data_IF_393969654766
#
_entry.id   IF_393969654766
#
_cell.length_a   1.000
_cell.length_b   1.000
_cell.length_c   1.000
_cell.angle_alpha   90.00
_cell.angle_beta   90.00
_cell.angle_gamma   90.00
#
_symmetry.space_group_name_H-M   'P 1'
#
loop_
_entity.id
_entity.type
_entity.pdbx_description
1 polymer ?
#
# COMPACT_ATOMS: atom_id res chain seq x y z
N UNK A 1 -72.29 -18.91 7.81
CA UNK A 1 -71.61 -18.27 8.69
C UNK A 1 -70.02 -18.96 9.15
N UNK A 2 -69.74 -19.97 8.69
CA UNK A 2 -68.49 -20.38 8.64
C UNK A 2 -67.78 -19.51 8.03
N UNK A 3 -67.81 -19.73 6.65
CA UNK A 3 -67.05 -18.74 5.56
C UNK A 3 -66.35 -17.29 5.81
N UNK A 4 -67.52 -16.72 6.23
CA UNK A 4 -67.30 -14.95 6.94
C UNK A 4 -66.26 -15.36 7.90
N UNK A 5 -66.17 -16.12 9.28
CA UNK A 5 -65.10 -15.98 9.98
C UNK A 5 -63.48 -16.56 9.67
N UNK A 6 -63.55 -17.20 8.52
CA UNK A 6 -62.66 -18.06 7.83
C UNK A 6 -62.02 -16.90 7.16
N UNK A 7 -62.83 -16.08 6.44
CA UNK A 7 -62.51 -14.81 5.69
C UNK A 7 -61.72 -13.87 6.24
N UNK A 8 -62.24 -13.55 7.63
CA UNK A 8 -61.42 -12.57 8.80
C UNK A 8 -60.43 -12.80 8.94
N UNK A 9 -60.60 -13.57 9.37
CA UNK A 9 -58.63 -14.71 9.88
C UNK A 9 -57.99 -14.44 8.99
N UNK A 10 -58.30 -14.90 7.64
CA UNK A 10 -57.05 -15.23 6.81
C UNK A 10 -56.66 -13.43 6.51
N UNK A 11 -57.41 -12.65 6.57
CA UNK A 11 -57.33 -11.28 6.01
C UNK A 11 -56.77 -10.41 7.31
N UNK A 12 -56.56 -10.38 8.11
CA UNK A 12 -56.31 -10.49 9.71
C UNK A 12 -54.66 -11.06 9.96
N UNK A 13 -54.46 -12.26 9.10
CA UNK A 13 -53.01 -13.13 9.41
C UNK A 13 -52.07 -12.56 8.00
N UNK A 14 -53.01 -12.08 6.84
CA UNK A 14 -52.23 -11.68 5.74
C UNK A 14 -51.86 -10.18 6.13
N UNK A 15 -52.80 -9.17 6.41
CA UNK A 15 -52.57 -7.80 7.17
C UNK A 15 -50.99 -7.69 8.27
N UNK A 16 -51.48 -9.23 9.59
CA UNK A 16 -50.55 -9.07 10.47
C UNK A 16 -48.76 -9.26 9.45
N UNK A 17 -48.62 -10.52 8.36
CA UNK A 17 -47.95 -11.16 7.76
C UNK A 17 -47.00 -9.60 7.36
N UNK A 18 -48.06 -8.75 6.22
CA UNK A 18 -47.70 -7.69 5.68
C UNK A 18 -46.46 -6.97 6.51
N UNK A 19 -47.55 -6.42 7.50
CA UNK A 19 -46.56 -5.28 8.69
C UNK A 19 -45.14 -5.91 9.05
N UNK A 20 -45.71 -7.48 9.53
CA UNK A 20 -44.72 -7.75 9.97
C UNK A 20 -43.13 -7.95 8.81
N UNK A 21 -43.27 -7.99 7.62
CA UNK A 21 -41.92 -7.89 6.54
C UNK A 21 -41.47 -6.30 6.27
N UNK A 22 -43.06 -5.53 6.74
CA UNK A 22 -42.40 -4.39 5.83
C UNK A 22 -41.34 -3.69 7.12
N UNK A 23 -41.57 -4.32 8.36
CA UNK A 23 -41.32 -3.58 9.77
C UNK A 23 -39.51 -4.10 9.41
N UNK A 24 -39.67 -5.93 9.09
CA UNK A 24 -38.33 -6.76 8.73
C UNK A 24 -37.17 -6.00 8.25
N UNK A 25 -37.97 -5.51 6.68
CA UNK A 25 -36.76 -4.94 5.91
C UNK A 25 -36.78 -3.79 5.94
N UNK A 26 -37.35 -2.63 6.56
CA UNK A 26 -37.00 -1.69 6.55
C UNK A 26 -36.22 -1.17 7.91
N UNK A 27 -36.12 -2.61 9.08
CA UNK A 27 -35.08 -2.31 9.98
C UNK A 27 -34.17 -2.99 9.64
N UNK A 28 -34.15 -4.26 8.57
CA UNK A 28 -32.70 -4.88 7.76
C UNK A 28 -32.19 -3.49 6.68
N UNK A 29 -32.72 -2.32 6.49
CA UNK A 29 -32.02 -1.69 5.72
C UNK A 29 -31.89 -0.18 6.19
N UNK A 30 -32.21 -0.25 7.63
CA UNK A 30 -31.90 1.00 8.30
C UNK A 30 -30.11 0.20 9.06
N UNK A 31 -30.36 -0.89 9.30
CA UNK A 31 -29.11 -1.56 10.35
C UNK A 31 -28.18 -1.82 8.60
N UNK A 32 -28.38 -2.01 7.71
CA UNK A 32 -27.02 -2.46 6.45
C UNK A 32 -26.57 -0.93 6.38
N UNK A 33 -27.57 0.25 6.22
CA UNK A 33 -26.65 1.51 5.90
C UNK A 33 -26.20 2.09 6.93
N UNK A 34 -26.44 2.03 8.93
CA UNK A 34 -25.75 2.41 9.66
C UNK A 34 -23.96 1.38 9.93
N UNK A 35 -24.41 0.21 9.76
CA UNK A 35 -23.23 -0.82 10.03
C UNK A 35 -22.19 -0.54 8.08
N UNK A 36 -22.62 -0.35 7.04
CA UNK A 36 -21.66 0.60 5.90
C UNK A 36 -21.04 1.59 6.31
N UNK A 37 -21.97 2.60 6.86
CA UNK A 37 -21.12 3.91 7.07
C UNK A 37 -20.64 3.85 8.59
N UNK A 38 -20.55 2.73 9.46
CA UNK A 38 -19.78 2.30 10.56
C UNK A 38 -18.39 2.09 9.67
N UNK A 39 -18.53 1.21 9.37
CA UNK A 39 -17.28 0.74 8.47
C UNK A 39 -16.52 1.59 7.33
N UNK A 40 -17.18 2.61 6.67
CA UNK A 40 -16.50 3.41 6.29
C UNK A 40 -15.75 4.62 6.80
N UNK A 41 -16.67 4.86 7.58
CA UNK A 41 -16.03 5.86 8.72
C UNK A 41 -14.43 5.09 9.58
N UNK A 42 -14.69 3.91 10.27
CA UNK A 42 -13.45 3.15 10.55
C UNK A 42 -12.32 3.26 9.73
N UNK A 43 -12.70 2.61 8.22
CA UNK A 43 -11.83 2.64 7.13
C UNK A 43 -10.81 4.29 7.10
N UNK A 44 -11.40 5.23 7.06
CA UNK A 44 -11.49 6.75 6.66
C UNK A 44 -10.44 7.08 8.15
N UNK A 45 -10.85 6.43 9.28
CA UNK A 45 -9.67 6.58 10.25
C UNK A 45 -8.35 5.99 10.38
N UNK A 46 -8.32 4.91 9.86
CA UNK A 46 -7.53 4.06 10.26
C UNK A 46 -6.33 4.86 8.96
N UNK A 47 -6.88 5.08 7.68
CA UNK A 47 -6.30 5.81 6.61
C UNK A 47 -5.19 6.96 7.38
N UNK A 48 -5.93 8.04 7.93
CA UNK A 48 -5.89 9.31 8.37
C UNK A 48 -4.31 8.78 9.71
N UNK A 49 -4.94 7.87 10.62
CA UNK A 49 -3.62 7.08 11.71
C UNK A 49 -2.21 6.96 10.59
N UNK A 50 -2.68 5.85 9.63
CA UNK A 50 -1.58 5.46 8.70
C UNK A 50 -1.10 7.21 8.20
N UNK A 51 -1.76 7.82 7.69
CA UNK A 51 -0.78 9.20 7.07
C UNK A 51 -0.18 9.56 8.41
N UNK A 52 -0.78 9.76 9.38
CA UNK A 52 0.06 10.63 10.41
C UNK A 52 1.46 10.04 10.75
N UNK A 53 1.03 8.36 10.81
CA UNK A 53 2.16 7.95 11.52
C UNK A 53 2.98 7.82 10.78
N UNK A 54 2.95 7.51 9.17
CA UNK A 54 4.06 7.69 8.09
C UNK A 54 4.91 9.11 8.14
N UNK A 55 4.30 10.24 8.74
CA UNK A 55 5.10 11.49 8.82
C UNK A 55 5.88 11.63 9.95
N UNK A 56 5.11 11.03 11.20
CA UNK A 56 5.99 11.36 12.35
C UNK A 56 6.71 9.67 12.14
N UNK A 57 6.84 9.08 11.61
CA UNK A 57 7.86 7.70 11.42
C UNK A 57 8.90 8.07 10.75
N UNK A 58 8.80 8.83 9.51
CA UNK A 58 10.07 9.08 8.74
C UNK A 58 10.40 10.10 9.47
N UNK A 59 10.37 11.16 10.36
CA UNK A 59 11.23 11.51 11.18
C UNK A 59 12.93 10.79 11.66
N UNK A 60 12.29 9.62 12.65
CA UNK A 60 13.01 8.68 13.30
C UNK A 60 14.03 8.15 12.36
N UNK A 61 13.11 7.51 11.26
CA UNK A 61 13.77 6.54 10.43
C UNK A 61 14.59 6.73 9.82
N UNK A 62 14.78 8.51 9.36
CA UNK A 62 15.75 9.40 8.35
C UNK A 62 16.98 9.48 9.50
N UNK A 63 16.79 9.55 11.02
CA UNK A 63 17.70 9.84 11.95
C UNK A 63 18.59 8.59 12.11
N UNK A 64 17.65 7.58 11.93
CA UNK A 64 18.26 6.16 12.38
C UNK A 64 19.46 5.89 10.80
N UNK A 65 18.73 6.24 10.04
CA UNK A 65 19.87 6.49 8.40
C UNK A 65 20.66 7.31 7.99
N UNK A 66 20.32 8.17 8.96
CA UNK A 66 21.56 8.99 8.92
C UNK A 66 23.38 8.41 9.62
N UNK A 67 22.47 8.48 10.79
CA UNK A 67 23.39 7.63 11.91
C UNK A 67 23.97 5.90 11.49
N UNK A 68 23.55 5.41 10.20
CA UNK A 68 23.94 4.56 10.60
C UNK A 68 24.83 5.10 8.99
N UNK A 69 24.49 5.58 7.81
CA UNK A 69 24.86 5.94 7.34
C UNK A 69 26.42 6.63 7.79
N UNK A 70 27.05 7.69 8.38
CA UNK A 70 28.01 8.38 9.44
C UNK A 70 28.64 7.11 9.55
N UNK A 71 28.16 6.07 10.63
CA UNK A 71 28.65 4.75 10.77
C UNK A 71 29.68 4.14 9.73
N UNK A 72 28.83 4.18 8.46
CA UNK A 72 28.98 3.43 7.01
C UNK A 72 30.30 4.23 6.23
N UNK A 73 30.70 5.50 6.61
CA UNK A 73 31.18 6.19 6.30
C UNK A 73 32.38 6.22 7.02
N UNK A 74 32.81 5.39 8.49
CA UNK A 74 34.01 5.59 9.07
C UNK A 74 33.83 4.55 9.50
N UNK A 75 34.20 3.12 8.44
CA UNK A 75 34.27 1.60 9.02
C UNK A 75 35.47 1.46 9.63
N UNK A 76 36.44 2.25 10.24
CA UNK A 76 37.41 2.11 10.79
C UNK A 76 37.08 2.82 12.38
N UNK A 77 36.28 3.14 12.48
CA UNK A 77 36.15 3.26 13.74
C UNK A 77 34.65 2.24 14.38
N UNK A 78 34.22 1.10 14.07
CA UNK A 78 33.63 0.45 13.65
C UNK A 78 34.13 -1.18 14.41
N UNK A 79 33.68 -1.78 15.58
CA UNK A 79 34.38 -3.28 15.81
C UNK A 79 34.00 -3.89 14.87
N UNK A 80 34.77 -4.83 14.53
CA UNK A 80 34.32 -5.74 13.18
C UNK A 80 33.12 -6.69 13.90
N UNK A 81 33.27 -6.98 14.93
CA UNK A 81 32.08 -7.59 15.59
C UNK A 81 30.20 -6.77 15.35
N UNK A 82 30.78 -5.59 15.21
CA UNK A 82 29.51 -4.39 15.33
C UNK A 82 28.99 -4.38 13.67
N UNK A 83 30.14 -4.24 13.06
CA UNK A 83 29.91 -4.21 11.75
C UNK A 83 28.17 -5.45 11.22
N UNK A 84 28.23 -6.51 11.33
CA UNK A 84 27.23 -7.28 11.01
C UNK A 84 25.61 -6.53 11.61
N UNK A 85 25.70 -6.25 12.91
CA UNK A 85 24.74 -5.87 13.64
C UNK A 85 24.19 -4.37 13.09
N UNK A 86 25.13 -3.42 12.09
CA UNK A 86 24.75 -2.30 11.85
C UNK A 86 23.86 -2.46 10.22
N UNK A 87 24.77 -3.34 10.03
CA UNK A 87 23.65 -3.81 8.35
C UNK A 87 22.75 -4.42 8.26
N UNK A 88 22.38 -5.12 9.71
CA UNK A 88 21.13 -5.31 10.12
C UNK A 88 20.05 -4.51 10.79
N UNK A 89 20.30 -3.63 11.44
CA UNK A 89 19.84 -2.57 11.50
C UNK A 89 19.10 -1.15 10.79
N UNK A 90 20.35 -1.61 9.40
CA UNK A 90 20.19 -0.73 7.81
C UNK A 90 19.07 -1.37 7.01
N UNK A 91 18.85 -2.56 7.26
CA UNK A 91 17.96 -3.76 6.36
C UNK A 91 16.68 -3.49 6.90
N UNK A 92 16.56 -3.55 7.82
CA UNK A 92 15.65 -3.19 9.42
C UNK A 92 14.66 -1.72 9.00
N UNK A 93 15.44 -1.04 8.75
CA UNK A 93 14.77 0.23 8.74
C UNK A 93 14.61 0.40 7.76
N UNK A 94 15.05 -0.27 6.55
CA UNK A 94 15.03 0.10 4.96
C UNK A 94 13.37 -0.64 4.83
N UNK A 95 12.68 -1.77 5.31
CA UNK A 95 11.76 -2.65 5.73
C UNK A 95 11.01 -1.95 6.34
N UNK A 96 11.02 -1.32 7.56
CA UNK A 96 10.27 -0.29 7.91
C UNK A 96 9.72 0.75 7.40
N UNK A 97 10.49 1.29 6.43
CA UNK A 97 10.31 2.45 5.38
C UNK A 97 9.44 2.21 4.21
N UNK A 98 9.95 0.86 3.72
CA UNK A 98 8.85 0.56 2.36
C UNK A 98 7.66 0.22 3.08
N UNK A 99 7.21 -0.86 4.22
CA UNK A 99 5.98 -0.82 4.92
C UNK A 99 5.01 0.09 4.95
N UNK A 100 5.81 0.95 5.47
CA UNK A 100 4.56 2.65 5.99
C UNK A 100 4.55 3.27 4.88
N UNK A 101 5.34 2.99 3.69
CA UNK A 101 5.28 4.08 2.79
C UNK A 101 3.88 3.05 1.47
N UNK A 102 3.77 1.84 1.59
CA UNK A 102 3.59 1.01 0.72
C UNK A 102 1.85 0.85 1.53
N UNK A 103 1.81 0.79 2.88
CA UNK A 103 0.64 1.45 3.80
C UNK A 103 -0.13 2.54 3.42
N UNK A 104 0.82 3.69 3.27
CA UNK A 104 0.25 5.44 2.72
C UNK A 104 -0.16 4.86 1.08
N UNK A 105 0.11 4.52 0.28
CA UNK A 105 0.21 4.04 -1.03
C UNK A 105 -1.65 3.46 -1.14
N UNK A 106 -1.25 2.05 0.04
CA UNK A 106 -2.83 1.65 0.00
C UNK A 106 -4.29 2.58 0.54
N UNK A 107 -3.69 3.51 1.32
CA UNK A 107 -4.73 3.88 2.40
C UNK A 107 -5.10 5.39 1.36
N UNK A 108 -4.07 5.80 0.22
CA UNK A 108 -3.94 7.15 -0.87
C UNK A 108 -5.25 6.45 -2.14
N UNK A 109 -4.84 5.19 -2.26
CA UNK A 109 -5.58 4.44 -3.18
C UNK A 109 -7.06 4.23 -3.08
N UNK A 110 -7.49 4.10 -2.04
CA UNK A 110 -8.57 3.08 -1.75
C UNK A 110 -9.61 4.36 -1.41
N UNK A 111 -9.61 5.72 -1.31
CA UNK A 111 -10.55 6.49 -0.93
C UNK A 111 -10.13 7.98 -1.50
N UNK A 112 -10.63 8.57 -2.44
CA UNK A 112 -10.81 10.08 -2.33
C UNK A 112 -9.78 11.16 -2.06
N UNK A 113 -8.50 10.60 -2.25
CA UNK A 113 -7.14 11.87 -2.40
C UNK A 113 -6.93 11.82 -3.50
N UNK A 114 -8.14 12.09 -4.99
CA UNK A 114 -7.18 12.47 -6.29
C UNK A 114 -6.91 14.12 -6.50
N UNK A 115 -6.06 14.43 -4.79
CA UNK A 115 -4.90 15.68 -5.04
C UNK A 115 -3.50 15.35 -4.49
N UNK A 116 -3.11 13.83 -4.82
CA UNK A 116 -1.89 13.97 -5.25
C UNK A 116 -1.77 14.58 -6.70
N UNK A 117 -1.38 16.27 -6.05
CA UNK A 117 -0.83 16.81 -7.04
C UNK A 117 0.08 16.35 -7.76
N UNK A 118 0.06 15.18 -9.03
CA UNK A 118 0.63 14.83 -9.84
C UNK A 118 1.92 15.46 -10.64
N UNK A 119 3.08 15.69 -9.77
CA UNK A 119 3.82 16.90 -10.48
C UNK A 119 4.54 16.26 -12.17
N UNK A 120 3.11 15.96 -13.04
CA UNK A 120 3.59 15.85 -14.44
C UNK A 120 4.25 16.43 -15.56
N UNK A 121 5.61 15.87 -15.53
CA UNK A 121 7.00 16.79 -16.08
C UNK A 121 6.71 15.37 -17.22
N UNK A 122 7.50 16.03 -18.31
CA UNK A 122 8.34 15.04 -19.41
C UNK A 122 9.64 14.65 -18.51
N UNK A 123 9.58 13.13 -18.86
CA UNK A 123 11.07 12.53 -18.07
C UNK A 123 11.55 11.80 -18.88
N UNK A 124 13.09 11.18 -18.87
CA UNK A 124 13.43 10.57 -19.19
C UNK A 124 13.45 9.21 -18.87
N UNK A 125 12.59 8.34 -19.62
CA UNK A 125 12.34 7.06 -18.36
C UNK A 125 13.29 5.72 -18.39
N UNK A 126 14.55 6.18 -19.55
CA UNK A 126 15.82 5.24 -19.38
C UNK A 126 16.43 5.78 -18.16
N UNK A 127 16.78 6.92 -18.02
CA UNK A 127 17.52 7.44 -16.72
C UNK A 127 16.48 7.29 -15.57
N UNK A 128 15.60 7.03 -15.54
CA UNK A 128 14.54 6.88 -14.18
C UNK A 128 15.15 5.19 -14.13
N UNK A 129 14.80 4.26 -15.10
CA UNK A 129 15.21 3.12 -14.57
C UNK A 129 16.55 2.72 -14.84
N UNK A 130 17.41 3.38 -15.03
CA UNK A 130 19.33 3.24 -15.13
C UNK A 130 19.37 3.79 -14.16
N UNK A 131 18.64 4.74 -12.99
CA UNK A 131 19.12 5.04 -11.36
C UNK A 131 17.78 3.84 -10.72
N UNK A 132 17.13 3.42 -11.09
CA UNK A 132 16.50 2.24 -10.00
C UNK A 132 17.47 0.96 -10.58
N UNK A 133 18.04 0.95 -11.32
CA UNK A 133 18.55 -0.38 -11.35
C UNK A 133 19.85 -0.08 -10.93
N UNK A 134 20.39 0.82 -11.05
CA UNK A 134 21.84 1.07 -9.68
C UNK A 134 21.61 0.83 -8.09
N UNK A 135 20.20 1.30 -7.68
CA UNK A 135 19.82 0.92 -6.43
C UNK A 135 19.86 -0.17 -6.46
N UNK A 136 18.64 -1.23 -7.00
CA UNK A 136 18.53 -2.23 -6.37
C UNK A 136 20.06 -3.72 -7.31
N UNK A 137 21.12 -3.07 -8.07
CA UNK A 137 22.18 -3.39 -8.25
C UNK A 137 22.81 -4.64 -6.86
N UNK A 138 23.30 -4.00 -5.96
CA UNK A 138 23.80 -3.80 -4.64
C UNK A 138 22.79 -5.79 -3.78
N UNK A 139 21.69 -5.26 -4.04
CA UNK A 139 20.86 -6.29 -3.28
C UNK A 139 20.93 -8.01 -3.94
N UNK A 140 20.98 -7.08 -5.84
CA UNK A 140 21.06 -8.52 -6.45
C UNK A 140 22.31 -9.08 -7.02
N UNK A 141 23.31 -8.24 -6.44
CA UNK A 141 24.76 -9.01 -6.58
C UNK A 141 24.64 -9.85 -5.06
N UNK A 142 24.02 -9.68 -3.65
CA UNK A 142 24.23 -9.88 -2.61
C UNK A 142 23.45 -11.31 -2.65
N UNK A 143 22.35 -11.45 -4.02
CA UNK A 143 21.41 -12.84 -3.92
C UNK A 143 21.98 -13.21 -4.98
N UNK A 144 22.61 -13.25 -5.62
CA UNK A 144 23.60 -13.55 -6.89
C UNK A 144 22.62 -13.33 -8.20
N UNK A 145 21.98 -12.53 -8.37
CA UNK A 145 21.19 -12.48 -9.46
C UNK A 145 21.79 -11.83 -10.51
N UNK A 146 21.11 -12.23 -11.61
CA UNK A 146 22.07 -11.37 -12.89
C UNK A 146 20.88 -10.50 -13.58
N UNK A 147 21.00 -9.15 -13.35
CA UNK A 147 20.51 -7.99 -14.20
C UNK A 147 21.17 -7.96 -15.49
N UNK A 148 20.07 -7.80 -16.21
CA UNK A 148 20.25 -7.36 -17.83
C UNK A 148 19.24 -6.45 -18.10
N UNK A 149 19.41 -5.48 -18.55
CA UNK A 149 19.09 -4.52 -18.81
C UNK A 149 18.98 -4.32 -20.28
N UNK A 150 18.08 -3.31 -21.28
CA UNK A 150 18.06 -3.70 -22.46
C UNK A 150 17.53 -2.43 -22.89
N UNK A 151 17.98 -1.16 -22.10
CA UNK A 151 17.17 0.48 -22.06
C UNK A 151 16.88 1.05 -23.84
N UNK A 152 15.74 1.03 -24.12
CA UNK A 152 15.79 1.67 -25.47
C UNK A 152 15.88 3.52 -24.94
N UNK A 153 16.84 4.23 -25.52
CA UNK A 153 17.13 5.45 -25.08
C UNK A 153 16.42 6.56 -25.90
N UNK A 154 16.16 7.15 -25.05
CA UNK A 154 14.95 8.32 -25.28
C UNK A 154 13.43 8.27 -25.39
N UNK A 155 13.04 7.40 -24.75
CA UNK A 155 11.76 7.12 -24.40
C UNK A 155 11.26 8.55 -23.36
N UNK A 156 10.52 8.93 -23.48
CA UNK A 156 9.43 10.12 -23.10
C UNK A 156 7.99 9.85 -21.76
N UNK A 157 8.42 10.29 -20.64
CA UNK A 157 7.10 9.99 -20.53
C UNK A 157 6.52 10.68 -19.22
N UNK A 158 4.99 11.25 -19.42
CA UNK A 158 4.36 12.53 -18.68
C UNK A 158 4.03 11.60 -17.41
N UNK A 159 5.14 12.31 -16.18
CA UNK A 159 5.04 11.67 -14.87
C UNK A 159 5.52 11.93 -13.92
N UNK A 160 5.30 11.46 -12.59
CA UNK A 160 6.00 12.25 -11.38
C UNK A 160 7.14 11.15 -11.06
N UNK A 161 8.68 11.81 -11.34
CA UNK A 161 9.90 11.14 -11.57
C UNK A 161 9.94 10.11 -9.66
N UNK A 162 9.52 10.91 -8.85
CA UNK A 162 9.65 9.57 -7.45
C UNK A 162 8.23 8.55 -7.49
N UNK A 163 7.48 8.57 -8.33
CA UNK A 163 6.14 7.71 -8.42
C UNK A 163 6.73 6.83 -9.25
N UNK A 164 7.33 6.50 -10.23
CA UNK A 164 7.65 6.26 -11.53
C UNK A 164 8.69 5.64 -10.88
N UNK A 165 10.00 5.90 -10.39
CA UNK A 165 11.45 5.15 -9.69
C UNK A 165 10.38 4.39 -8.65
N UNK A 166 9.53 4.78 -7.75
CA UNK A 166 8.83 3.60 -6.56
C UNK A 166 8.37 2.61 -7.26
N UNK A 167 7.55 2.87 -8.46
CA UNK A 167 7.21 1.91 -9.27
C UNK A 167 7.84 0.87 -9.40
N UNK A 168 8.66 1.19 -10.36
CA UNK A 168 9.70 0.46 -10.81
C UNK A 168 10.67 -0.29 -9.70
N UNK A 169 10.99 -0.01 -8.81
CA UNK A 169 11.89 -0.48 -7.57
C UNK A 169 10.86 -1.49 -7.11
N UNK A 170 9.39 -1.47 -7.05
CA UNK A 170 8.53 -2.79 -6.79
C UNK A 170 8.41 -3.68 -7.52
N UNK A 171 8.53 -3.01 -8.53
CA UNK A 171 8.36 -4.33 -9.64
C UNK A 171 9.70 -5.28 -9.74
N UNK A 172 10.47 -4.47 -9.92
CA UNK A 172 11.96 -5.06 -9.56
C UNK A 172 12.44 -6.34 -8.58
N UNK A 173 11.83 -5.55 -7.91
CA UNK A 173 12.34 -6.24 -6.28
C UNK A 173 11.24 -7.19 -5.85
N UNK A 174 9.90 -7.33 -6.68
CA UNK A 174 9.20 -8.82 -6.79
C UNK A 174 10.15 -9.44 -6.65
N UNK A 175 9.94 -10.91 -6.28
CA UNK A 175 10.65 -11.76 -6.34
C UNK A 175 9.74 -12.93 -7.68
N UNK A 176 8.40 -12.41 -7.93
CA UNK A 176 8.11 -13.21 -9.34
C UNK A 176 8.90 -13.00 -10.79
N UNK A 177 9.25 -11.42 -10.96
CA UNK A 177 10.50 -10.93 -11.89
C UNK A 177 11.61 -11.20 -11.54
N UNK A 178 12.08 -11.87 -10.57
CA UNK A 178 13.49 -12.85 -10.54
C UNK A 178 13.21 -14.04 -11.51
N UNK A 179 12.47 -14.44 -11.01
CA UNK A 179 12.55 -16.05 -11.21
C UNK A 179 11.84 -16.33 -12.40
N UNK A 180 11.49 -14.89 -13.33
CA UNK A 180 11.32 -15.20 -15.30
C UNK A 180 12.80 -15.46 -16.25
N UNK A 181 13.56 -15.60 -15.39
CA UNK A 181 15.14 -15.52 -16.01
C UNK A 181 15.57 -17.09 -16.01
N UNK A 182 15.21 -17.88 -15.29
CA UNK A 182 15.79 -19.12 -14.72
C UNK A 182 15.72 -20.32 -15.98
N UNK A 183 14.97 -19.87 -17.32
CA UNK A 183 14.61 -21.35 -18.14
C UNK A 183 15.02 -20.66 -19.43
N UNK A 184 16.30 -20.48 -19.82
CA UNK A 184 16.84 -20.67 -21.53
C UNK A 184 18.81 -21.06 -20.85
#
# INVERSE_FOLDING_TARGET
MLNIQLNRLRFGLAIGGGIALGLAALGAFWLTGKSLKSIAQSFTRLKQFTADASHELGSPLTVIKSSISVLQSHPERIDPVDKNKISAIANASDLITHLVEDLLLLARLDGSVALVTLNKIPLPLDEILEDTLEFVRSEADCKQIKLNSNLQSEVWVLGDGNLLQRVFSNIINNPCTILLKEER
#
